data_IF_398938228600
#
_entry.id   IF_398938228600
#
_cell.length_a   1.000
_cell.length_b   1.000
_cell.length_c   1.000
_cell.angle_alpha   90.00
_cell.angle_beta   90.00
_cell.angle_gamma   90.00
#
_symmetry.space_group_name_H-M   'P 1'
#
loop_
_entity.id
_entity.type
_entity.pdbx_description
1 polymer ?
#
# COMPACT_ATOMS: atom_id res chain seq x y z
N UNK A 1 -37.39 20.61 12.98
CA UNK A 1 -37.39 20.02 12.37
C UNK A 1 -35.47 19.19 12.70
N UNK A 2 -35.72 18.11 12.78
CA UNK A 2 -34.94 17.62 13.13
C UNK A 2 -34.14 16.53 11.99
N UNK A 3 -33.05 17.05 10.93
CA UNK A 3 -32.84 15.94 9.70
C UNK A 3 -32.36 14.80 10.53
N UNK A 4 -33.27 13.82 10.31
CA UNK A 4 -33.00 12.55 10.80
C UNK A 4 -31.61 11.71 9.77
N UNK A 5 -30.86 11.87 10.05
CA UNK A 5 -29.80 11.15 9.23
C UNK A 5 -30.08 9.88 8.84
N UNK A 6 -30.30 9.89 7.24
CA UNK A 6 -30.27 8.55 6.89
C UNK A 6 -29.67 7.68 6.83
N UNK A 7 -29.69 6.56 6.27
CA UNK A 7 -28.77 5.03 6.46
C UNK A 7 -27.57 5.71 5.17
N UNK A 8 -28.17 6.17 4.23
CA UNK A 8 -27.53 6.56 2.91
C UNK A 8 -26.90 7.65 3.35
N UNK A 9 -26.93 8.76 3.77
CA UNK A 9 -26.17 10.15 4.46
C UNK A 9 -25.30 9.69 5.31
N UNK A 10 -25.52 8.74 6.05
CA UNK A 10 -24.58 8.22 6.96
C UNK A 10 -23.59 6.89 6.31
N UNK A 11 -24.16 6.30 5.50
CA UNK A 11 -22.62 5.62 4.63
C UNK A 11 -21.87 6.72 3.46
N UNK A 12 -22.41 7.88 3.27
CA UNK A 12 -21.34 8.90 2.31
C UNK A 12 -20.38 9.41 3.12
N UNK A 13 -21.12 9.70 4.01
CA UNK A 13 -20.18 10.08 5.52
C UNK A 13 -19.02 9.39 6.17
N UNK A 14 -19.47 7.82 6.21
CA UNK A 14 -18.44 6.89 5.94
C UNK A 14 -17.39 7.04 4.65
N UNK A 15 -17.80 7.19 3.89
CA UNK A 15 -16.90 7.00 2.37
C UNK A 15 -15.95 8.25 2.64
N UNK A 16 -16.48 9.66 3.03
CA UNK A 16 -15.51 10.83 2.84
C UNK A 16 -14.40 10.10 3.85
N UNK A 17 -15.12 9.96 5.05
CA UNK A 17 -14.53 9.61 6.11
C UNK A 17 -12.92 8.67 5.93
N UNK A 18 -13.66 7.33 5.14
CA UNK A 18 -12.49 6.46 4.79
C UNK A 18 -11.28 6.84 3.97
N UNK A 19 -12.15 7.78 3.17
CA UNK A 19 -10.85 8.88 2.27
C UNK A 19 -9.51 9.08 2.69
N UNK A 20 -10.14 10.27 3.49
CA UNK A 20 -9.39 10.91 4.26
C UNK A 20 -8.59 10.28 5.29
N UNK A 21 -9.06 8.98 5.98
CA UNK A 21 -8.02 7.89 6.77
C UNK A 21 -6.93 7.18 6.01
N UNK A 22 -7.56 6.98 4.43
CA UNK A 22 -6.46 6.29 3.16
C UNK A 22 -5.87 7.53 2.96
N UNK A 23 -6.27 8.62 2.83
CA UNK A 23 -5.08 9.28 2.20
C UNK A 23 -3.92 10.04 3.61
N UNK A 24 -4.48 9.71 4.92
CA UNK A 24 -3.72 10.31 5.93
C UNK A 24 -2.40 8.78 5.98
N UNK A 25 -3.18 7.32 6.06
CA UNK A 25 -2.69 6.22 5.56
C UNK A 25 -1.54 6.16 4.46
N UNK A 26 -1.68 6.70 3.31
CA UNK A 26 -0.88 6.92 2.32
C UNK A 26 0.29 7.92 2.85
N UNK A 27 0.09 9.20 3.08
CA UNK A 27 1.38 9.88 3.66
C UNK A 27 1.77 8.85 4.77
N UNK A 28 1.69 8.82 5.83
CA UNK A 28 2.16 7.58 6.67
C UNK A 28 3.29 6.22 5.69
N UNK A 29 2.48 5.81 4.85
CA UNK A 29 3.37 5.10 4.06
C UNK A 29 4.47 5.57 3.30
N UNK A 30 4.36 6.72 2.35
CA UNK A 30 5.16 7.37 1.75
C UNK A 30 6.34 8.10 2.68
N UNK A 31 5.87 8.58 3.65
CA UNK A 31 7.13 8.99 4.33
C UNK A 31 7.82 7.40 5.17
N UNK A 32 7.52 6.42 5.35
CA UNK A 32 8.29 4.56 5.90
C UNK A 32 8.78 4.20 4.48
N UNK A 33 8.40 4.85 3.00
CA UNK A 33 9.26 4.56 1.91
C UNK A 33 9.85 5.45 1.48
N UNK A 34 10.18 6.38 2.18
CA UNK A 34 10.81 7.54 1.81
C UNK A 34 12.42 7.47 2.76
N UNK A 35 11.67 7.14 4.09
CA UNK A 35 12.50 7.14 4.92
C UNK A 35 13.91 5.67 4.97
N UNK A 36 13.57 4.43 4.42
CA UNK A 36 13.56 3.29 4.40
C UNK A 36 14.30 3.26 2.82
N UNK A 37 14.27 4.28 2.18
CA UNK A 37 14.88 4.23 0.75
C UNK A 37 16.22 4.90 0.76
N UNK A 38 15.91 5.89 1.82
CA UNK A 38 17.15 6.66 2.22
C UNK A 38 18.40 6.23 3.31
N UNK A 39 17.78 5.21 4.08
CA UNK A 39 18.65 4.49 5.09
C UNK A 39 19.57 3.34 3.92
N UNK A 40 18.71 2.95 2.70
CA UNK A 40 19.10 1.98 1.85
C UNK A 40 20.36 2.68 0.87
N UNK A 41 20.36 3.59 0.96
CA UNK A 41 21.30 4.37 0.34
C UNK A 41 22.33 4.92 0.91
N UNK A 42 22.34 5.10 2.11
CA UNK A 42 23.28 5.47 3.46
C UNK A 42 24.11 4.06 3.38
N UNK A 43 23.02 3.34 3.50
CA UNK A 43 24.34 1.62 3.40
C UNK A 43 24.88 0.55 2.48
N UNK A 44 24.27 1.36 1.41
CA UNK A 44 25.22 0.88 0.32
C UNK A 44 26.46 1.78 0.05
N UNK A 45 26.50 3.26 0.37
CA UNK A 45 26.93 4.34 0.68
C UNK A 45 28.48 4.16 1.92
N UNK A 46 27.53 3.53 2.72
CA UNK A 46 29.11 2.73 3.69
C UNK A 46 29.39 1.95 2.91
N UNK A 47 28.53 0.72 2.48
CA UNK A 47 29.56 -0.54 2.33
C UNK A 47 30.51 -0.16 0.74
N UNK A 48 30.15 1.05 0.14
CA UNK A 48 31.20 0.83 -1.17
C UNK A 48 32.39 2.01 -0.57
N UNK A 49 32.46 2.66 0.75
CA UNK A 49 33.47 3.37 1.58
C UNK A 49 34.44 2.24 2.15
N UNK A 50 33.56 1.22 2.60
CA UNK A 50 34.16 -0.04 3.46
C UNK A 50 35.11 -0.69 2.17
N UNK A 51 34.88 -0.83 1.18
CA UNK A 51 35.47 -1.48 0.06
C UNK A 51 36.78 -0.74 -0.04
N UNK A 52 36.57 0.34 -0.73
CA UNK A 52 37.46 1.58 -1.37
C UNK A 52 38.73 1.64 0.02
N UNK A 53 38.24 1.73 1.00
CA UNK A 53 39.20 1.45 2.47
C UNK A 53 39.90 0.04 2.31
N UNK A 54 39.31 -0.97 1.86
CA UNK A 54 40.28 -2.36 1.78
C UNK A 54 40.70 -2.39 1.10
N UNK A 55 40.30 -1.68 -0.22
CA UNK A 55 41.41 -1.60 -1.44
C UNK A 55 42.44 -0.98 -1.43
N UNK A 56 42.70 0.14 -0.51
CA UNK A 56 43.42 1.26 -0.22
C UNK A 56 44.65 0.91 1.12
N UNK A 57 44.05 -0.10 1.90
CA UNK A 57 45.09 -0.53 2.90
C UNK A 57 44.75 -2.47 2.38
N UNK A 58 46.38 -2.54 2.43
CA UNK A 58 46.00 -4.80 1.84
C UNK A 58 45.26 -4.89 2.87
N UNK A 59 44.30 -5.83 2.88
CA UNK A 59 43.91 -7.10 4.25
C UNK A 59 44.63 -7.20 4.73
N UNK A 60 45.22 -6.64 5.98
CA UNK A 60 45.53 -7.50 7.23
C UNK A 60 45.06 -8.62 7.86
N UNK A 61 45.60 -9.82 8.28
CA UNK A 61 45.32 -10.76 9.49
C UNK A 61 44.65 -10.10 10.52
N UNK A 62 44.60 -9.00 11.24
CA UNK A 62 43.93 -8.34 11.84
C UNK A 62 42.79 -7.42 11.93
N UNK A 63 42.55 -7.01 10.24
CA UNK A 63 41.56 -6.31 9.92
C UNK A 63 40.62 -7.36 9.45
N UNK A 64 41.05 -9.08 8.85
CA UNK A 64 39.92 -10.26 8.71
C UNK A 64 39.65 -10.28 10.74
N UNK A 65 40.27 -10.15 11.71
CA UNK A 65 39.54 -10.46 12.60
C UNK A 65 38.78 -10.00 13.31
N UNK A 66 39.01 -8.27 12.87
CA UNK A 66 38.31 -7.13 13.76
C UNK A 66 36.61 -6.97 12.57
N UNK A 67 36.88 -8.05 11.52
CA UNK A 67 35.48 -7.62 10.83
C UNK A 67 34.66 -8.99 11.21
N UNK A 68 35.61 -9.84 11.49
CA UNK A 68 34.50 -11.13 12.11
C UNK A 68 33.83 -10.90 13.53
N UNK A 69 34.94 -10.10 14.51
CA UNK A 69 34.55 -9.74 15.54
C UNK A 69 33.50 -8.68 15.56
N UNK A 70 33.23 -7.83 14.24
CA UNK A 70 31.95 -6.88 14.06
C UNK A 70 30.84 -7.27 13.64
N UNK A 71 30.83 -8.46 12.61
CA UNK A 71 30.39 -9.26 11.65
C UNK A 71 29.84 -9.98 13.36
N UNK A 72 30.18 -10.82 14.49
CA UNK A 72 29.66 -11.27 15.18
C UNK A 72 29.37 -10.36 16.49
N UNK A 73 29.58 -9.18 16.43
CA UNK A 73 28.58 -8.91 17.64
C UNK A 73 27.43 -7.99 16.98
N UNK A 74 27.44 -7.55 15.29
CA UNK A 74 26.30 -7.25 14.78
C UNK A 74 24.98 -8.30 15.01
N UNK A 75 25.29 -9.96 14.81
CA UNK A 75 24.60 -11.07 14.79
C UNK A 75 24.43 -11.35 16.03
N UNK A 76 25.46 -10.95 17.46
CA UNK A 76 24.61 -10.36 18.90
C UNK A 76 23.77 -9.25 18.97
N UNK A 77 23.83 -8.62 18.38
CA UNK A 77 22.98 -7.53 18.84
C UNK A 77 21.42 -7.78 18.75
N UNK A 78 21.13 -7.46 20.22
CA UNK A 78 19.65 -7.31 20.14
C UNK A 78 18.68 -6.84 18.98
N UNK A 79 17.61 -7.52 18.58
CA UNK A 79 16.51 -7.29 17.63
C UNK A 79 16.37 -5.34 17.42
N UNK A 80 16.16 -4.87 19.10
CA UNK A 80 16.18 -3.82 19.21
C UNK A 80 16.75 -2.48 18.37
N UNK A 81 18.02 -2.90 17.53
CA UNK A 81 19.03 -1.91 16.55
C UNK A 81 18.16 -2.07 15.08
N UNK A 82 17.07 -2.60 15.04
CA UNK A 82 16.18 -2.27 13.56
C UNK A 82 15.54 -0.66 13.73
N UNK A 83 15.69 0.12 12.94
CA UNK A 83 15.27 1.44 12.81
C UNK A 83 13.23 0.85 12.85
N UNK A 84 12.41 1.63 14.05
CA UNK A 84 11.70 1.45 14.65
C UNK A 84 10.86 1.83 13.07
N UNK A 85 9.66 1.33 12.86
CA UNK A 85 8.81 0.84 11.38
C UNK A 85 7.71 1.85 12.71
N UNK A 86 7.98 2.64 12.75
CA UNK A 86 6.61 3.52 13.27
C UNK A 86 6.04 4.01 12.44
N UNK A 87 5.93 4.43 10.98
CA UNK A 87 5.68 5.03 10.36
C UNK A 87 4.90 4.10 9.01
N UNK A 88 5.22 3.05 9.35
CA UNK A 88 4.56 1.60 8.83
C UNK A 88 3.51 1.37 9.45
N UNK A 89 3.46 1.28 10.88
CA UNK A 89 2.58 0.65 11.90
C UNK A 89 1.46 1.57 11.77
N UNK A 90 1.81 2.85 11.90
CA UNK A 90 0.93 3.92 12.15
C UNK A 90 -0.18 3.68 10.23
N UNK A 91 0.54 3.54 9.35
CA UNK A 91 0.11 3.61 8.33
C UNK A 91 -0.52 2.01 7.87
N UNK A 92 -0.62 1.11 8.36
CA UNK A 92 -1.35 0.06 8.73
C UNK A 92 -2.51 0.07 9.78
N UNK A 93 -2.40 0.57 10.86
CA UNK A 93 -3.15 0.88 11.79
C UNK A 93 -4.63 1.98 11.18
N UNK A 94 -3.94 2.74 10.41
CA UNK A 94 -4.67 3.80 9.61
C UNK A 94 -5.24 3.32 8.41
N UNK A 95 -4.80 2.17 7.92
CA UNK A 95 -5.06 1.39 6.75
C UNK A 95 -6.22 0.42 7.37
N UNK A 96 -6.29 -0.21 8.57
CA UNK A 96 -7.39 -0.76 8.80
C UNK A 96 -8.75 -0.09 9.33
N UNK A 97 -8.53 0.65 9.82
CA UNK A 97 -9.27 1.96 10.34
C UNK A 97 -10.42 2.20 8.93
N UNK A 98 -9.45 2.70 7.85
CA UNK A 98 -10.26 3.24 6.88
C UNK A 98 -10.88 2.31 6.02
N UNK A 99 -10.21 1.02 6.51
CA UNK A 99 -11.24 -0.51 6.46
C UNK A 99 -12.42 -0.34 6.41
N UNK A 100 -12.37 -0.23 7.82
CA UNK A 100 -13.64 -0.24 8.80
C UNK A 100 -14.63 0.82 8.16
N UNK A 101 -14.01 1.62 8.39
CA UNK A 101 -15.32 2.63 7.91
C UNK A 101 -15.56 2.82 6.15
N UNK A 102 -15.00 2.20 5.50
CA UNK A 102 -14.90 2.03 3.90
C UNK A 102 -15.81 0.58 3.89
N UNK A 103 -15.71 -0.48 4.86
CA UNK A 103 -16.74 -1.66 4.95
C UNK A 103 -17.97 -1.66 5.59
N UNK A 104 -18.23 -0.60 6.60
CA UNK A 104 -19.33 0.50 7.44
C UNK A 104 -19.96 0.98 6.21
N UNK A 105 -19.47 2.09 5.30
CA UNK A 105 -20.66 2.70 4.12
C UNK A 105 -20.83 1.68 3.20
N UNK A 106 -20.16 0.33 2.62
CA UNK A 106 -20.51 -0.38 1.63
C UNK A 106 -21.95 -1.36 2.49
N UNK A 107 -21.71 -1.73 3.52
CA UNK A 107 -22.82 -2.38 4.55
C UNK A 107 -23.89 -1.32 4.60
N UNK A 108 -23.96 -0.48 5.19
CA UNK A 108 -25.10 0.76 5.54
C UNK A 108 -25.32 0.96 4.05
N UNK A 109 -24.95 1.50 2.99
CA UNK A 109 -26.09 1.70 1.72
C UNK A 109 -26.41 0.08 1.12
N UNK A 110 -26.05 -1.16 1.63
CA UNK A 110 -26.68 -2.12 1.23
C UNK A 110 -27.85 -2.49 1.82
N UNK A 111 -27.84 -2.17 3.00
CA UNK A 111 -29.38 -2.45 4.02
C UNK A 111 -29.68 -0.92 3.96
N UNK A 112 -29.60 -0.14 3.40
CA UNK A 112 -30.47 1.64 3.10
C UNK A 112 -31.49 1.24 1.31
N UNK A 113 -30.53 -0.11 0.51
CA UNK A 113 -30.88 -0.49 -0.37
C UNK A 113 -31.58 -1.59 -0.66
N UNK A 114 -31.89 -2.40 0.39
CA UNK A 114 -32.55 -3.79 0.66
C UNK A 114 -31.61 -4.60 -0.24
N UNK A 115 -30.52 -4.62 -0.48
CA UNK A 115 -29.65 -5.38 -1.86
C UNK A 115 -28.42 -5.69 -1.61
N UNK A 116 -27.78 -5.84 -2.73
CA UNK A 116 -26.24 -6.23 -2.53
C UNK A 116 -25.83 -4.94 -3.18
N UNK A 117 -24.97 -3.48 -2.93
CA UNK A 117 -24.45 -2.20 -3.62
C UNK A 117 -23.30 -2.49 -4.67
N UNK A 118 -24.49 -3.36 -5.66
CA UNK A 118 -23.17 -3.71 -6.95
C UNK A 118 -24.15 -2.98 -8.33
N UNK A 119 -25.40 -2.22 -8.10
CA UNK A 119 -26.03 -1.94 -9.09
C UNK A 119 -25.83 -1.13 -10.15
N UNK A 120 -24.48 0.15 -9.80
CA UNK A 120 -24.09 1.08 -10.62
C UNK A 120 -22.54 1.22 -10.31
N UNK A 121 -22.11 2.06 -11.30
CA UNK A 121 -20.31 2.33 -10.94
C UNK A 121 -20.10 2.88 -9.51
N UNK A 122 -20.96 3.42 -8.87
CA UNK A 122 -20.12 3.82 -7.85
C UNK A 122 -20.44 3.30 -6.50
N UNK A 123 -21.14 2.46 -6.67
CA UNK A 123 -21.37 1.23 -5.91
C UNK A 123 -20.60 -0.12 -6.31
N UNK A 124 -20.45 -0.59 -7.33
CA UNK A 124 -19.30 -1.41 -7.87
C UNK A 124 -17.38 -1.20 -7.69
N UNK A 125 -17.56 0.37 -7.82
CA UNK A 125 -16.39 1.12 -7.45
C UNK A 125 -15.78 0.83 -6.10
N UNK A 126 -17.01 1.18 -5.12
CA UNK A 126 -17.21 1.04 -3.90
C UNK A 126 -16.72 -0.52 -3.04
N UNK A 127 -17.17 -1.35 -3.55
CA UNK A 127 -17.11 -3.19 -3.59
C UNK A 127 -15.75 -3.43 -3.77
N UNK A 128 -15.83 -3.23 -4.89
CA UNK A 128 -13.99 -3.50 -5.65
C UNK A 128 -12.82 -2.73 -5.06
N UNK A 129 -12.94 -1.75 -4.63
CA UNK A 129 -12.07 -1.08 -3.94
C UNK A 129 -11.80 -1.65 -2.65
N UNK A 130 -12.41 -2.01 -1.62
CA UNK A 130 -13.07 -2.61 -0.63
C UNK A 130 -12.18 -4.11 -0.52
N UNK A 131 -12.99 -4.64 -1.46
CA UNK A 131 -11.67 -5.85 -1.71
C UNK A 131 -10.68 -5.72 -1.95
N UNK A 132 -10.15 -4.95 -3.15
CA UNK A 132 -8.43 -4.33 -3.00
C UNK A 132 -7.71 -4.25 -1.34
N UNK A 133 -8.55 -3.03 -0.88
CA UNK A 133 -8.05 -3.06 0.49
C UNK A 133 -8.03 -4.34 1.32
N UNK A 134 -8.72 -5.61 0.91
CA UNK A 134 -8.89 -6.87 1.92
C UNK A 134 -8.42 -7.33 1.61
N UNK A 135 -8.03 -7.90 0.56
CA UNK A 135 -6.87 -8.81 -0.12
C UNK A 135 -5.69 -7.78 0.35
N UNK A 136 -5.19 -6.90 0.41
CA UNK A 136 -3.73 -6.44 0.57
C UNK A 136 -3.70 -6.50 1.97
N UNK A 137 -4.48 -6.01 3.02
CA UNK A 137 -4.75 -6.55 4.34
C UNK A 137 -4.36 -8.32 4.53
N UNK A 138 -5.09 -9.01 3.94
CA UNK A 138 -4.95 -9.96 3.82
C UNK A 138 -3.73 -10.82 3.76
N UNK A 139 -3.12 -10.26 2.65
CA UNK A 139 -1.40 -10.25 2.30
C UNK A 139 -0.57 -9.98 3.43
N UNK A 140 -1.08 -8.69 3.59
CA UNK A 140 0.39 -8.02 4.66
C UNK A 140 0.03 -8.78 6.19
N UNK A 141 -1.05 -10.29 6.46
CA UNK A 141 -0.77 -11.17 7.18
C UNK A 141 -0.16 -11.91 7.63
N UNK A 142 0.09 -12.06 6.41
CA UNK A 142 1.01 -13.41 5.73
C UNK A 142 2.69 -13.12 5.57
N UNK A 143 2.95 -11.69 4.37
CA UNK A 143 4.10 -11.56 4.02
C UNK A 143 3.96 -9.84 4.63
N UNK A 144 5.47 -9.52 4.71
CA UNK A 144 5.60 -8.14 5.48
C UNK A 144 5.57 -6.73 4.02
N UNK A 145 4.44 -6.98 3.16
CA UNK A 145 4.70 -6.10 2.41
C UNK A 145 4.20 -4.69 2.32
N UNK A 146 4.89 -3.89 3.24
CA UNK A 146 4.27 -2.39 3.74
C UNK A 146 4.69 -1.38 2.83
N UNK A 147 5.75 -1.67 1.95
CA UNK A 147 6.31 -0.69 1.05
C UNK A 147 5.28 -0.60 -0.01
N UNK A 148 4.73 -1.97 -0.07
CA UNK A 148 3.36 -1.68 -0.81
C UNK A 148 2.12 -1.22 -0.40
N UNK A 149 2.11 -0.75 0.29
CA UNK A 149 0.98 0.07 1.06
C UNK A 149 0.94 1.55 0.80
N UNK A 150 1.68 2.00 0.69
CA UNK A 150 1.98 3.48 -0.45
C UNK A 150 1.03 3.61 -2.00
N UNK A 151 1.46 2.63 -2.18
CA UNK A 151 0.42 2.34 -3.94
C UNK A 151 -0.57 1.88 -3.64
N UNK A 152 -1.24 0.99 -2.56
CA UNK A 152 -2.75 0.15 -2.58
C UNK A 152 -3.79 1.81 -2.05
N UNK A 153 -2.65 2.22 -1.36
CA UNK A 153 -3.68 3.45 -0.61
C UNK A 153 -3.79 4.32 -1.36
N UNK A 154 -2.65 5.19 -2.45
CA UNK A 154 -2.55 6.20 -2.97
C UNK A 154 -3.62 5.85 -3.95
N UNK A 155 -3.60 4.29 -4.56
CA UNK A 155 -4.58 3.84 -5.95
C UNK A 155 -6.14 4.12 -5.10
N UNK A 156 -5.99 3.45 -4.17
CA UNK A 156 -7.40 3.69 -3.22
C UNK A 156 -8.22 4.95 -3.03
N UNK A 157 -7.52 5.88 -2.59
CA UNK A 157 -7.93 7.53 -2.58
C UNK A 157 -7.83 8.05 -3.88
N UNK A 158 -7.51 7.91 -4.73
CA UNK A 158 -7.76 8.59 -6.01
C UNK A 158 -9.08 7.71 -6.65
N UNK A 159 -8.97 6.20 -6.64
CA UNK A 159 -10.08 5.75 -7.24
C UNK A 159 -11.53 5.65 -6.59
N UNK A 160 -11.41 5.56 -5.16
CA UNK A 160 -12.58 6.04 -4.09
C UNK A 160 -13.15 7.11 -4.47
N UNK A 161 -12.46 8.32 -4.35
CA UNK A 161 -12.61 9.64 -4.00
C UNK A 161 -13.35 10.15 -5.69
N UNK A 162 -12.19 9.67 -6.81
CA UNK A 162 -13.09 9.74 -8.02
C UNK A 162 -14.21 9.31 -8.34
N UNK A 163 -14.67 8.50 -7.75
CA UNK A 163 -15.88 7.36 -7.83
C UNK A 163 -16.82 8.36 -7.27
N UNK A 164 -16.46 8.18 -6.17
CA UNK A 164 -17.51 9.11 -5.02
C UNK A 164 -17.92 11.01 -5.40
N UNK A 165 -16.80 11.22 -6.52
CA UNK A 165 -17.19 12.68 -6.93
C UNK A 165 -17.92 12.52 -8.26
N UNK A 166 -17.24 11.57 -9.74
CA UNK A 166 -17.89 11.87 -10.38
C UNK A 166 -19.37 10.43 -10.62
N UNK A 167 -19.50 9.73 -10.10
CA UNK A 167 -20.53 8.85 -9.94
C UNK A 167 -21.38 8.56 -8.73
N UNK A 168 -21.39 9.05 -8.15
CA UNK A 168 -22.41 9.34 -7.15
C UNK A 168 -23.43 9.33 -7.38
N UNK A 169 -24.60 8.51 -7.12
CA UNK A 169 -25.94 7.94 -7.24
C UNK A 169 -26.67 8.20 -5.82
N UNK A 170 -27.96 8.63 -5.83
CA UNK A 170 -28.66 8.24 -4.87
C UNK A 170 -29.07 6.57 -4.69
N UNK A 171 -29.74 5.90 -3.55
CA UNK A 171 -30.22 4.48 -3.71
C UNK A 171 -31.51 4.81 -4.84
N UNK A 172 -31.29 3.87 -5.91
CA UNK A 172 -32.71 3.98 -6.42
C UNK A 172 -33.09 2.74 -6.76
N UNK A 173 -34.56 2.31 -7.15
CA UNK A 173 -35.03 0.54 -7.06
C UNK A 173 -33.99 -0.16 -8.37
N UNK A 174 -33.91 -0.97 -8.39
CA UNK A 174 -33.07 -2.09 -9.39
C UNK A 174 -34.51 -2.07 -10.65
N UNK A 175 -33.63 -2.07 -11.66
CA UNK A 175 -34.37 -2.81 -12.76
C UNK A 175 -34.29 -3.91 -12.88
N UNK A 176 -35.46 -4.71 -13.31
CA UNK A 176 -35.52 -5.98 -13.26
C UNK A 176 -34.76 -6.94 -13.77
N UNK A 177 -33.86 -6.71 -14.98
CA UNK A 177 -32.65 -7.91 -15.45
C UNK A 177 -31.45 -8.19 -14.27
N UNK A 178 -31.33 -6.97 -12.77
CA UNK A 178 -30.38 -7.12 -11.99
C UNK A 178 -30.34 -8.36 -10.97
N UNK A 179 -32.03 -8.55 -11.04
CA UNK A 179 -32.12 -9.41 -9.42
C UNK A 179 -31.56 -11.20 -10.18
N UNK A 180 -31.15 -10.99 -10.80
CA UNK A 180 -30.40 -12.62 -11.05
C UNK A 180 -29.13 -12.78 -10.36
N UNK A 181 -29.38 -14.15 -9.33
CA UNK A 181 -27.89 -14.48 -8.64
C UNK A 181 -26.61 -14.83 -9.29
N UNK A 182 -26.59 -15.33 -10.70
CA UNK A 182 -25.64 -15.32 -11.63
C UNK A 182 -24.45 -13.96 -11.25
N UNK A 183 -25.54 -13.16 -11.90
CA UNK A 183 -25.01 -11.70 -11.75
C UNK A 183 -24.01 -11.42 -10.37
N UNK A 184 -24.59 -11.79 -9.17
CA UNK A 184 -23.92 -11.64 -7.55
C UNK A 184 -22.57 -12.48 -7.72
N UNK A 185 -22.69 -13.85 -8.55
CA UNK A 185 -21.36 -14.56 -8.51
C UNK A 185 -20.47 -13.99 -9.38
N UNK A 186 -20.82 -13.72 -10.50
CA UNK A 186 -20.23 -12.92 -11.70
C UNK A 186 -19.46 -11.88 -11.11
N UNK A 187 -20.57 -10.72 -10.48
CA UNK A 187 -19.91 -9.36 -10.32
C UNK A 187 -18.79 -9.63 -8.98
N UNK A 188 -18.92 -10.54 -8.44
CA UNK A 188 -17.79 -10.77 -7.05
C UNK A 188 -16.39 -11.47 -7.44
N UNK A 189 -16.90 -12.17 -8.60
CA UNK A 189 -15.76 -13.14 -8.86
C UNK A 189 -14.49 -12.59 -9.70
N UNK A 190 -15.18 -11.19 -10.60
CA UNK A 190 -14.46 -9.91 -11.40
C UNK A 190 -14.03 -9.09 -10.78
N UNK A 191 -14.78 -8.58 -9.36
CA UNK A 191 -14.32 -7.81 -8.66
C UNK A 191 -13.14 -8.17 -7.64
N UNK A 192 -13.09 -9.33 -7.40
CA UNK A 192 -12.41 -10.36 -6.65
C UNK A 192 -11.26 -10.52 -7.39
N UNK A 193 -11.06 -10.79 -9.06
CA UNK A 193 -10.25 -11.23 -9.83
C UNK A 193 -9.01 -9.45 -10.01
N UNK A 194 -10.21 -8.33 -9.98
CA UNK A 194 -9.78 -6.80 -10.14
C UNK A 194 -8.57 -6.72 -8.89
N UNK A 195 -9.11 -7.15 -7.61
CA UNK A 195 -8.10 -6.77 -6.83
C UNK A 195 -6.92 -7.86 -6.44
N UNK A 196 -6.97 -8.82 -6.80
CA UNK A 196 -5.78 -9.39 -7.34
C UNK A 196 -4.75 -8.32 -8.25
N UNK A 197 -5.71 -8.47 -8.91
CA UNK A 197 -4.45 -7.78 -10.54
C UNK A 197 -4.03 -6.59 -10.16
N UNK A 198 -4.67 -5.91 -9.10
CA UNK A 198 -4.64 -4.00 -8.61
C UNK A 198 -3.53 -4.89 -8.07
N UNK A 199 -3.19 -5.63 -6.57
CA UNK A 199 -1.88 -5.75 -6.04
C UNK A 199 -0.87 -6.27 -7.08
N UNK A 200 -0.78 -7.24 -8.26
CA UNK A 200 -0.23 -7.50 -9.27
C UNK A 200 0.52 -6.46 -9.95
N UNK A 201 -0.31 -5.34 -10.07
CA UNK A 201 0.08 -4.01 -10.94
C UNK A 201 0.58 -3.25 -9.89
N UNK A 202 0.36 -3.30 -8.88
CA UNK A 202 1.72 -2.18 -7.84
C UNK A 202 2.85 -3.30 -7.23
N UNK A 203 2.89 -4.82 -7.07
CA UNK A 203 4.02 -5.33 -7.17
C UNK A 203 5.36 -4.89 -8.35
N UNK A 204 4.17 -4.88 -9.64
CA UNK A 204 4.89 -5.03 -11.17
C UNK A 204 5.82 -3.61 -11.64
N UNK A 205 4.68 -2.32 -10.79
CA UNK A 205 5.05 -1.29 -10.83
C UNK A 205 6.61 -0.71 -9.93
N UNK A 206 6.37 -1.41 -8.26
CA UNK A 206 7.48 -1.73 -7.86
C UNK A 206 8.44 -2.44 -8.06
N UNK A 207 9.10 -2.85 -8.87
CA UNK A 207 9.95 -3.76 -9.41
C UNK A 207 10.73 -2.86 -10.73
N UNK A 208 10.08 -2.50 -12.16
CA UNK A 208 10.17 -1.29 -12.86
C UNK A 208 10.80 -0.09 -12.13
N UNK A 209 10.54 0.67 -11.02
CA UNK A 209 10.81 1.40 -10.16
C UNK A 209 12.76 1.23 -9.62
N UNK A 210 12.36 -0.04 -9.12
CA UNK A 210 13.77 -0.85 -8.75
C UNK A 210 14.61 -0.80 -10.15
N UNK A 211 14.27 -1.35 -11.19
CA UNK A 211 15.34 -1.86 -11.92
C UNK A 211 15.70 -0.57 -12.74
N UNK A 212 14.79 0.42 -12.80
CA UNK A 212 14.96 1.84 -13.32
C UNK A 212 16.18 2.32 -12.22
N UNK A 213 16.17 2.35 -11.03
CA UNK A 213 16.97 2.83 -10.21
C UNK A 213 18.50 2.14 -10.03
N UNK A 214 18.24 0.84 -10.58
CA UNK A 214 19.42 -0.34 -10.41
C UNK A 214 20.23 0.03 -11.82
N UNK A 215 19.52 0.51 -13.00
CA UNK A 215 19.97 0.80 -13.99
C UNK A 215 20.90 2.40 -14.24
N UNK A 216 20.34 3.36 -13.38
CA UNK A 216 21.01 4.41 -13.40
C UNK A 216 22.15 4.42 -11.99
N UNK A 217 21.87 4.18 -10.98
CA UNK A 217 23.09 3.34 -10.15
C UNK A 217 24.58 2.86 -11.31
N UNK A 218 23.82 1.84 -12.20
CA UNK A 218 25.05 1.32 -13.17
C UNK A 218 25.79 2.70 -14.03
N UNK A 219 24.96 3.05 -14.64
CA UNK A 219 25.48 4.74 -15.63
C UNK A 219 26.15 5.52 -14.94
N UNK A 220 25.84 6.11 -13.80
CA UNK A 220 26.48 6.74 -12.67
C UNK A 220 27.70 6.23 -12.53
N UNK A 221 27.80 4.87 -11.98
CA UNK A 221 29.34 3.83 -11.75
C UNK A 221 30.48 3.97 -13.15
N UNK A 222 29.54 3.60 -14.52
CA UNK A 222 30.66 3.82 -15.62
C UNK A 222 31.04 5.03 -16.06
N UNK A 223 30.16 6.01 -15.63
CA UNK A 223 31.11 7.59 -16.12
C UNK A 223 31.89 7.73 -15.15
N UNK A 224 31.63 7.51 -14.02
CA UNK A 224 32.88 7.81 -13.11
C UNK A 224 33.93 7.20 -13.44
N UNK A 225 34.44 5.96 -14.35
CA UNK A 225 35.65 5.61 -14.10
C UNK A 225 36.14 5.73 -15.86
N UNK A 226 35.19 6.00 -16.71
CA UNK A 226 35.41 6.88 -17.87
C UNK A 226 35.97 8.49 -17.64
N UNK A 227 36.17 8.85 -16.55
CA UNK A 227 36.94 9.98 -16.05
C UNK A 227 37.95 10.33 -15.52
N UNK A 228 38.66 8.47 -14.77
CA UNK A 228 39.38 8.45 -14.34
C UNK A 228 40.88 7.96 -15.07
#
# INVERSE_FOLDING_TARGET
>A
MTDTLSLDDVSVLLVWTAIAVYALAFVAYAIDLARRSALAVEAKDARARDRELVAAGGESITDVTARERRAGAEIASAPGARPRLLWARIGTSLTVLAFLFHLGATVLRGIAAERVPWSNMYEFAMTGLLLVVAVYLGVLFRYDLRFLGTFITGLVVVLLGGATLSFYVEVVPLMDPLKSVWLVIHVFVASLGTALFALAFGLSVAQLLQARRERKVAEAADGAVVRT
#
